data_IF_591872719810
#
_entry.id   IF_591872719810
#
_cell.length_a   1.000
_cell.length_b   1.000
_cell.length_c   1.000
_cell.angle_alpha   90.00
_cell.angle_beta   90.00
_cell.angle_gamma   90.00
#
_symmetry.space_group_name_H-M   'P 1'
#
loop_
_entity.id
_entity.type
_entity.pdbx_description
1 polymer ?
#
# COMPACT_ATOMS: atom_id res chain seq x y z
N UNK A 1 3.89 -55.33 -12.22
CA UNK A 1 3.90 -54.60 -13.85
C UNK A 1 2.38 -53.82 -13.21
N UNK A 2 3.24 -52.48 -12.51
CA UNK A 2 2.61 -51.11 -11.87
C UNK A 2 1.59 -50.54 -12.89
N UNK A 3 0.37 -50.21 -12.12
CA UNK A 3 -0.67 -49.52 -13.12
C UNK A 3 0.06 -48.13 -12.55
N UNK A 4 0.16 -47.44 -14.13
CA UNK A 4 -0.04 -45.82 -14.14
C UNK A 4 -1.67 -45.53 -13.82
N UNK A 5 -1.95 -45.02 -13.33
CA UNK A 5 -3.03 -44.28 -12.80
C UNK A 5 -2.55 -43.11 -13.66
N UNK A 6 -3.17 -42.66 -14.85
CA UNK A 6 -3.31 -41.42 -15.43
C UNK A 6 -4.05 -40.34 -13.81
N UNK A 7 -2.81 -39.37 -13.57
CA UNK A 7 -3.29 -38.50 -12.73
C UNK A 7 -4.25 -37.40 -13.70
N UNK A 8 -5.41 -37.42 -13.63
CA UNK A 8 -5.85 -36.03 -14.13
C UNK A 8 -5.90 -34.77 -13.11
N UNK A 9 -4.72 -34.27 -14.34
CA UNK A 9 -4.80 -32.86 -13.75
C UNK A 9 -5.70 -32.22 -13.47
N UNK A 10 -6.00 -32.00 -11.97
CA UNK A 10 -7.71 -31.24 -11.65
C UNK A 10 -7.46 -29.92 -12.32
N UNK A 11 -8.22 -29.24 -13.10
CA UNK A 11 -8.37 -28.00 -13.65
C UNK A 11 -8.43 -26.90 -12.55
N UNK A 12 -8.81 -27.10 -11.61
CA UNK A 12 -9.05 -26.28 -10.03
C UNK A 12 -8.05 -24.59 -9.93
N UNK A 13 -8.32 -24.21 -10.84
CA UNK A 13 -7.65 -22.81 -10.58
C UNK A 13 -7.39 -21.68 -9.91
N UNK A 14 -8.17 -22.43 -8.55
CA UNK A 14 -8.57 -21.43 -7.05
C UNK A 14 -8.79 -21.62 -6.12
N UNK A 15 -7.73 -22.51 -5.76
CA UNK A 15 -8.12 -23.40 -4.18
C UNK A 15 -6.42 -22.41 -3.13
N UNK A 16 -7.68 -21.81 -2.85
CA UNK A 16 -6.85 -20.89 -1.50
C UNK A 16 -6.01 -22.34 -0.50
N UNK A 17 -5.70 -22.23 0.49
CA UNK A 17 -5.17 -23.59 1.18
C UNK A 17 -6.36 -23.80 2.32
N UNK A 18 -7.18 -22.70 2.60
CA UNK A 18 -7.91 -22.99 3.29
C UNK A 18 -9.11 -21.82 2.99
N UNK A 19 -10.66 -22.43 2.86
CA UNK A 19 -11.10 -21.05 2.74
C UNK A 19 -11.69 -19.88 4.05
N UNK A 20 -12.27 -19.01 4.01
CA UNK A 20 -12.41 -17.87 4.75
C UNK A 20 -13.85 -18.39 5.68
N UNK A 21 -15.00 -19.16 5.32
CA UNK A 21 -15.93 -19.61 6.12
C UNK A 21 -15.60 -20.80 7.05
N UNK A 22 -13.94 -21.68 7.23
CA UNK A 22 -13.61 -22.50 7.66
C UNK A 22 -12.87 -22.02 9.07
N UNK A 23 -12.83 -20.94 9.52
CA UNK A 23 -12.36 -20.02 10.20
C UNK A 23 -12.88 -19.48 10.90
N UNK A 24 -13.01 -20.26 12.49
CA UNK A 24 -13.79 -20.06 13.45
C UNK A 24 -13.35 -19.20 14.52
N UNK A 25 -13.68 -17.74 15.10
CA UNK A 25 -13.70 -17.38 15.94
C UNK A 25 -14.84 -17.16 17.11
N UNK A 26 -13.90 -17.54 18.21
CA UNK A 26 -15.17 -17.29 19.58
C UNK A 26 -15.32 -15.98 19.52
N UNK A 27 -16.61 -15.38 20.19
CA UNK A 27 -16.94 -13.85 20.32
C UNK A 27 -16.46 -13.32 21.71
N UNK A 28 -15.20 -12.15 21.59
CA UNK A 28 -14.22 -11.54 22.59
C UNK A 28 -15.34 -10.32 23.11
N UNK A 29 -15.13 -9.73 24.33
CA UNK A 29 -15.70 -9.19 25.09
C UNK A 29 -15.69 -7.52 24.14
N UNK A 30 -14.48 -7.68 23.62
CA UNK A 30 -14.59 -5.80 22.82
C UNK A 30 -15.30 -6.43 20.99
N UNK A 31 -16.45 -7.59 21.00
CA UNK A 31 -16.69 -7.56 19.97
C UNK A 31 -18.55 -6.93 19.86
N UNK A 32 -18.33 -5.50 20.49
CA UNK A 32 -19.70 -5.02 20.60
C UNK A 32 -20.47 -4.93 19.25
N UNK A 33 -19.59 -4.81 17.81
CA UNK A 33 -20.18 -4.64 16.54
C UNK A 33 -19.95 -6.01 15.51
N UNK A 34 -21.09 -6.30 14.77
CA UNK A 34 -21.02 -7.75 14.43
C UNK A 34 -19.57 -7.33 13.15
N UNK A 35 -19.31 -6.15 12.64
CA UNK A 35 -18.30 -5.80 11.78
C UNK A 35 -17.16 -5.79 12.30
N UNK A 36 -16.85 -6.02 13.75
CA UNK A 36 -15.38 -6.58 14.51
C UNK A 36 -15.25 -8.00 14.95
N UNK A 37 -16.07 -8.09 14.57
CA UNK A 37 -16.04 -9.90 14.54
C UNK A 37 -15.22 -10.22 13.13
N UNK A 38 -16.50 -10.07 11.43
CA UNK A 38 -16.41 -10.43 10.42
C UNK A 38 -14.89 -9.86 10.34
N UNK A 39 -14.32 -8.11 10.22
CA UNK A 39 -12.57 -8.04 9.87
C UNK A 39 -11.87 -9.03 11.33
N UNK A 40 -12.20 -9.41 12.30
CA UNK A 40 -11.39 -10.34 12.95
C UNK A 40 -10.88 -11.54 12.14
N UNK A 41 -11.94 -12.10 11.52
CA UNK A 41 -12.18 -13.48 11.42
C UNK A 41 -11.25 -12.98 9.85
N UNK A 42 -11.48 -12.56 9.30
CA UNK A 42 -11.03 -11.76 7.95
C UNK A 42 -9.15 -11.52 8.17
N UNK A 43 -9.30 -10.72 9.32
CA UNK A 43 -7.44 -10.56 9.41
C UNK A 43 -6.90 -12.24 9.99
N UNK A 44 -7.60 -13.16 10.63
CA UNK A 44 -6.88 -14.22 11.37
C UNK A 44 -6.71 -14.57 9.94
N UNK A 45 -7.64 -14.90 9.01
CA UNK A 45 -7.51 -15.83 7.52
C UNK A 45 -6.49 -15.25 6.87
N UNK A 46 -6.22 -13.60 5.91
CA UNK A 46 -4.96 -13.64 5.90
C UNK A 46 -3.96 -13.60 6.66
N UNK A 47 -3.07 -13.35 7.77
CA UNK A 47 -2.27 -13.69 9.08
C UNK A 47 -2.42 -15.40 8.17
N UNK A 48 -2.98 -16.58 8.59
CA UNK A 48 -3.09 -17.56 8.22
C UNK A 48 -2.28 -17.49 6.68
N UNK A 49 -2.86 -17.05 6.06
CA UNK A 49 -2.29 -17.05 4.18
C UNK A 49 -1.00 -16.55 4.14
N UNK A 50 -0.79 -15.54 4.70
CA UNK A 50 0.54 -14.43 4.88
C UNK A 50 1.54 -16.15 5.09
N UNK A 51 1.37 -16.38 6.81
CA UNK A 51 2.66 -17.43 7.24
C UNK A 51 2.12 -19.06 5.94
N UNK A 52 1.70 -18.94 5.48
CA UNK A 52 1.93 -20.22 4.61
C UNK A 52 2.75 -19.70 3.25
N UNK A 53 2.27 -18.66 2.26
CA UNK A 53 2.84 -17.92 1.37
C UNK A 53 4.17 -17.08 1.52
N UNK A 54 4.44 -16.57 2.64
CA UNK A 54 5.37 -15.42 2.43
C UNK A 54 7.01 -16.06 2.65
N UNK A 55 6.99 -16.38 2.17
CA UNK A 55 8.84 -16.81 1.09
C UNK A 55 9.86 -16.07 1.81
N UNK A 56 10.94 -16.62 1.88
CA UNK A 56 12.35 -15.34 1.84
C UNK A 56 12.61 -14.26 1.31
N UNK A 57 11.54 -14.45 -0.15
CA UNK A 57 11.74 -13.50 -0.96
C UNK A 57 11.20 -12.01 -0.04
N UNK A 58 9.84 -12.45 0.50
CA UNK A 58 9.07 -11.17 1.28
C UNK A 58 10.16 -10.87 2.07
N UNK A 59 10.68 -11.52 3.15
CA UNK A 59 11.11 -11.28 4.58
C UNK A 59 12.53 -10.10 3.55
N UNK A 60 12.85 -10.42 2.75
CA UNK A 60 14.58 -10.17 2.11
C UNK A 60 13.90 -8.23 2.06
N UNK A 61 12.90 -8.31 1.25
CA UNK A 61 12.11 -6.45 0.68
C UNK A 61 11.70 -6.13 2.22
N UNK A 62 11.37 -6.94 2.93
CA UNK A 62 10.74 -6.49 4.25
C UNK A 62 12.35 -5.83 5.02
N UNK A 63 13.09 -6.58 5.10
CA UNK A 63 14.76 -6.14 5.38
C UNK A 63 15.16 -5.03 4.51
N UNK A 64 15.17 -5.18 3.18
CA UNK A 64 15.46 -4.06 2.57
C UNK A 64 15.07 -2.65 2.55
N UNK A 65 13.38 -2.70 3.64
CA UNK A 65 12.90 -1.51 3.62
C UNK A 65 13.19 -1.11 4.76
N UNK A 66 13.47 -1.96 5.71
CA UNK A 66 13.78 -1.93 7.21
C UNK A 66 14.89 -1.01 7.32
N UNK A 67 16.05 -1.49 6.63
CA UNK A 67 17.43 -0.91 6.07
C UNK A 67 17.63 0.64 6.16
N UNK A 68 16.29 0.55 4.66
CA UNK A 68 16.31 1.88 4.22
C UNK A 68 15.84 3.19 5.44
N UNK A 69 15.21 2.42 6.07
CA UNK A 69 14.35 3.68 7.32
C UNK A 69 15.77 3.72 8.30
N UNK A 70 16.40 2.48 8.28
CA UNK A 70 17.00 2.55 9.59
C UNK A 70 18.42 3.62 8.79
N UNK A 71 18.77 3.38 8.03
CA UNK A 71 20.42 4.56 7.51
C UNK A 71 19.80 5.42 7.05
N UNK A 72 17.89 5.98 6.92
CA UNK A 72 17.99 7.25 6.25
C UNK A 72 17.72 8.03 8.14
N UNK A 73 16.94 7.33 8.63
CA UNK A 73 17.31 7.85 10.18
C UNK A 73 18.42 8.41 11.30
N UNK A 74 19.14 7.47 10.89
CA UNK A 74 20.19 7.75 12.58
C UNK A 74 21.43 8.25 11.55
N UNK A 75 21.17 8.78 10.88
CA UNK A 75 22.29 10.03 10.01
C UNK A 75 22.71 10.76 11.26
N UNK A 76 23.93 11.29 11.21
CA UNK A 76 24.63 12.44 11.91
C UNK A 76 24.15 13.45 11.83
N UNK A 77 23.89 13.98 10.45
CA UNK A 77 23.21 15.41 10.24
C UNK A 77 21.74 15.78 10.91
N UNK A 78 20.87 14.57 11.08
CA UNK A 78 19.34 14.32 11.51
C UNK A 78 19.57 14.54 13.05
N UNK A 79 20.19 13.48 13.63
CA UNK A 79 20.79 13.29 14.91
C UNK A 79 21.49 14.49 15.53
N UNK A 80 22.14 15.25 15.15
CA UNK A 80 22.78 16.43 15.82
C UNK A 80 21.83 17.59 15.33
N UNK A 81 21.06 17.79 14.96
CA UNK A 81 19.86 18.59 14.49
C UNK A 81 20.18 19.41 13.17
N UNK A 82 21.74 19.63 12.45
CA UNK A 82 21.66 20.19 11.49
C UNK A 82 22.25 21.58 11.54
N UNK A 83 23.00 22.25 10.58
CA UNK A 83 22.94 23.54 10.31
C UNK A 83 21.43 24.21 9.52
N UNK A 84 20.78 24.42 10.39
CA UNK A 84 19.49 25.26 9.79
C UNK A 84 19.66 26.76 9.35
N UNK A 85 20.80 26.98 9.03
CA UNK A 85 21.16 27.89 7.70
C UNK A 85 21.47 27.75 6.73
N UNK A 86 21.84 26.49 6.51
CA UNK A 86 22.43 25.78 4.87
C UNK A 86 20.90 25.01 4.86
N UNK A 87 20.41 25.35 3.43
CA UNK A 87 20.03 24.15 2.96
C UNK A 87 20.31 23.92 1.05
N UNK A 88 19.12 22.84 0.62
CA UNK A 88 19.42 22.31 -0.33
C UNK A 88 20.77 21.61 -1.03
N UNK A 89 21.33 22.05 -1.96
CA UNK A 89 22.48 21.50 -2.76
C UNK A 89 24.05 21.91 -1.43
N UNK A 90 23.81 22.71 -1.38
CA UNK A 90 24.96 23.43 -0.40
C UNK A 90 24.77 22.66 0.81
N UNK A 91 23.41 22.64 1.05
CA UNK A 91 23.66 21.88 2.99
C UNK A 91 24.13 19.99 2.59
N UNK A 92 23.70 19.91 1.61
CA UNK A 92 24.23 18.78 0.82
C UNK A 92 25.83 18.66 0.50
N UNK A 93 26.72 19.76 -0.02
CA UNK A 93 28.29 19.47 0.41
C UNK A 93 28.68 19.82 1.60
N UNK A 94 27.90 20.46 2.07
CA UNK A 94 28.32 20.55 3.78
C UNK A 94 28.14 18.99 4.84
N UNK A 95 27.28 18.77 4.43
CA UNK A 95 27.20 16.86 5.37
C UNK A 95 28.27 16.86 5.35
N UNK A 96 29.16 16.09 6.44
CA UNK A 96 29.82 15.07 6.64
C UNK A 96 29.72 14.03 6.08
N UNK A 97 31.45 13.38 5.47
CA UNK A 97 31.10 12.27 3.92
C UNK A 97 30.42 10.75 4.65
N UNK A 98 30.15 10.46 5.84
CA UNK A 98 29.25 9.72 6.56
C UNK A 98 28.29 9.71 6.21
N UNK A 99 27.39 10.67 7.07
CA UNK A 99 26.08 11.07 6.73
C UNK A 99 25.76 11.35 4.71
N UNK A 100 26.21 11.96 4.03
CA UNK A 100 26.22 12.05 2.58
C UNK A 100 26.20 10.81 1.94
N UNK A 101 27.20 9.53 2.20
CA UNK A 101 27.07 8.43 1.97
C UNK A 101 26.12 7.18 2.59
N UNK A 102 25.44 7.84 3.48
CA UNK A 102 24.44 7.14 4.27
C UNK A 102 23.25 7.34 4.01
N UNK A 103 22.51 8.26 3.79
CA UNK A 103 21.82 9.18 2.53
C UNK A 103 22.00 8.75 1.62
N UNK A 104 22.99 8.30 0.65
CA UNK A 104 22.95 7.86 -0.83
C UNK A 104 22.24 6.56 -0.56
N UNK A 105 23.01 5.54 0.20
CA UNK A 105 22.81 4.39 0.59
C UNK A 105 21.37 3.73 1.25
N UNK A 106 20.33 5.12 1.57
CA UNK A 106 19.36 4.82 2.40
C UNK A 106 17.88 5.00 0.98
N UNK A 107 18.59 6.03 0.16
CA UNK A 107 18.14 6.01 -1.59
C UNK A 107 17.77 4.82 -1.82
N UNK A 108 19.17 4.49 -2.55
CA UNK A 108 19.37 2.91 -3.14
C UNK A 108 18.31 2.10 -2.65
N UNK A 109 18.82 2.02 -1.33
CA UNK A 109 17.81 0.83 0.10
C UNK A 109 16.13 1.18 -0.50
N UNK A 110 15.68 1.97 -0.47
CA UNK A 110 14.42 2.57 -1.27
C UNK A 110 14.47 2.36 -2.72
N UNK A 111 14.76 2.36 -3.51
CA UNK A 111 14.65 2.09 -4.97
C UNK A 111 14.71 0.19 -4.85
N UNK A 112 15.76 -0.20 -4.35
CA UNK A 112 15.71 -1.64 -4.33
C UNK A 112 14.22 -2.22 -3.75
N UNK A 113 13.75 -1.84 -2.35
CA UNK A 113 12.32 -1.73 -1.98
C UNK A 113 11.19 -1.74 -3.13
N UNK A 114 11.14 -0.77 -3.56
CA UNK A 114 10.34 -0.83 -4.39
C UNK A 114 10.72 -1.48 -5.74
N UNK A 115 11.81 -2.07 -6.65
CA UNK A 115 12.12 -2.33 -7.32
C UNK A 115 11.16 -4.50 -7.12
N UNK A 116 11.72 -4.36 -5.89
CA UNK A 116 11.38 -5.70 -5.02
C UNK A 116 9.62 -5.51 -5.04
N UNK A 117 9.09 -4.56 -4.32
CA UNK A 117 7.63 -5.03 -4.94
C UNK A 117 6.91 -5.07 -6.19
N UNK A 118 7.64 -4.52 -7.07
CA UNK A 118 7.28 -4.54 -8.43
C UNK A 118 7.46 -5.45 -9.02
N UNK A 119 8.46 -6.70 -8.71
CA UNK A 119 9.09 -7.67 -9.14
C UNK A 119 7.62 -8.45 -7.89
N UNK A 120 7.54 -9.10 -6.91
CA UNK A 120 6.98 -9.44 -5.80
C UNK A 120 5.58 -9.78 -6.49
N UNK A 121 4.98 -8.33 -6.28
CA UNK A 121 3.65 -7.94 -7.10
C UNK A 121 3.12 -7.52 -8.40
N UNK A 122 3.32 -8.38 -9.64
CA UNK A 122 2.91 -7.92 -11.09
C UNK A 122 2.19 -7.09 -11.19
N UNK A 123 1.18 -7.75 -10.84
CA UNK A 123 -0.82 -7.37 -10.62
C UNK A 123 -0.85 -5.84 -10.47
N UNK A 124 -0.15 -5.88 -9.39
CA UNK A 124 -0.02 -4.71 -8.33
C UNK A 124 0.90 -3.24 -8.24
N UNK A 125 1.42 -3.58 -9.82
CA UNK A 125 2.62 -3.11 -10.04
C UNK A 125 2.37 -1.18 -10.21
N UNK A 126 1.47 -0.58 -10.95
CA UNK A 126 1.18 0.47 -10.91
C UNK A 126 0.90 0.75 -9.49
N UNK A 127 -0.06 0.71 -8.94
CA UNK A 127 -0.50 0.55 -7.45
C UNK A 127 0.24 0.72 -6.18
N UNK A 128 1.48 -0.29 -6.22
CA UNK A 128 2.33 -0.06 -5.47
C UNK A 128 3.59 1.13 -5.69
N UNK A 129 3.71 1.59 -6.84
CA UNK A 129 4.34 2.74 -7.02
C UNK A 129 3.35 3.78 -6.88
N UNK A 130 2.25 3.76 -7.06
CA UNK A 130 0.88 5.07 -6.42
C UNK A 130 1.21 5.03 -4.48
N UNK A 131 1.01 3.81 -4.22
CA UNK A 131 1.20 3.60 -2.60
C UNK A 131 2.41 3.91 -2.02
N UNK A 132 3.78 3.88 -2.99
CA UNK A 132 5.04 4.60 -2.61
C UNK A 132 4.86 6.25 -2.19
N UNK A 133 3.93 6.79 -3.21
CA UNK A 133 4.04 7.80 -3.81
C UNK A 133 3.15 8.52 -2.45
N UNK A 134 1.85 8.34 -2.18
CA UNK A 134 1.17 8.21 -0.89
C UNK A 134 2.21 8.39 0.43
N UNK A 135 3.30 7.75 0.79
CA UNK A 135 3.62 7.19 1.33
C UNK A 135 4.54 8.64 1.78
N UNK A 136 5.39 8.66 0.79
CA UNK A 136 6.12 9.96 0.56
C UNK A 136 5.46 11.19 0.53
N UNK A 137 4.29 11.70 0.02
CA UNK A 137 3.23 12.49 -0.40
C UNK A 137 2.98 12.81 1.01
N UNK A 138 2.35 11.91 1.79
CA UNK A 138 1.89 11.92 3.58
C UNK A 138 2.71 12.29 4.64
N UNK A 139 4.36 11.76 4.21
CA UNK A 139 5.50 12.74 4.84
C UNK A 139 6.19 13.82 4.56
N UNK A 140 5.93 14.22 3.39
CA UNK A 140 5.96 16.13 2.77
C UNK A 140 4.83 16.44 3.31
N UNK A 141 3.73 16.16 3.16
CA UNK A 141 2.35 16.78 3.92
C UNK A 141 2.91 17.24 5.07
N UNK A 142 3.54 16.08 6.50
CA UNK A 142 3.73 16.50 7.56
C UNK A 142 4.99 17.12 7.59
N UNK A 143 5.94 17.78 6.76
CA UNK A 143 7.00 18.27 6.59
C UNK A 143 6.18 19.75 6.77
N UNK A 144 5.42 20.14 5.54
CA UNK A 144 5.04 21.22 5.26
C UNK A 144 3.96 21.78 6.35
N UNK A 145 3.46 20.74 7.26
CA UNK A 145 2.74 21.40 8.41
C UNK A 145 3.98 21.99 9.32
N UNK A 146 4.89 21.77 9.13
CA UNK A 146 6.17 21.88 10.67
C UNK A 146 6.88 22.98 9.67
N UNK A 147 6.74 23.53 8.86
CA UNK A 147 7.88 24.87 8.51
C UNK A 147 7.43 26.22 8.96
N UNK A 148 6.28 26.10 8.83
CA UNK A 148 5.53 27.63 9.61
C UNK A 148 4.92 27.61 11.11
N UNK A 149 4.75 26.18 11.37
CA UNK A 149 4.46 25.94 12.84
C UNK A 149 4.99 24.71 13.02
N UNK A 150 5.94 25.05 14.27
CA UNK A 150 6.99 23.42 14.62
C UNK A 150 6.25 23.23 15.62
N UNK A 151 4.98 23.76 16.07
CA UNK A 151 4.60 22.79 17.38
C UNK A 151 2.78 22.07 16.41
N UNK A 152 3.19 22.31 15.19
CA UNK A 152 1.36 21.33 14.99
C UNK A 152 1.63 20.40 15.57
N UNK A 153 0.02 19.99 15.79
CA UNK A 153 -1.17 20.23 15.23
C UNK A 153 -1.39 21.76 16.71
N UNK A 154 -0.77 22.09 17.47
CA UNK A 154 -0.85 23.48 18.38
C UNK A 154 -0.55 24.45 17.74
N UNK A 155 -1.22 25.58 18.11
CA UNK A 155 -1.35 26.49 17.63
C UNK A 155 -1.97 26.17 15.81
N UNK A 156 -2.63 26.17 15.61
CA UNK A 156 -3.78 25.91 14.19
C UNK A 156 -3.91 27.10 13.70
N UNK A 157 -3.32 27.32 12.22
CA UNK A 157 -3.49 28.62 11.40
C UNK A 157 -3.91 27.88 10.04
N UNK A 158 -5.04 27.99 9.48
CA UNK A 158 -5.08 27.42 7.94
C UNK A 158 -4.38 27.92 6.72
N UNK A 159 -3.92 29.02 7.00
CA UNK A 159 -2.80 29.66 6.48
C UNK A 159 -1.72 29.22 5.63
N UNK A 160 -1.50 28.89 7.10
CA UNK A 160 0.28 28.57 7.06
C UNK A 160 0.57 27.51 7.19
N UNK A 161 -0.92 26.19 6.79
CA UNK A 161 -0.56 24.89 6.38
C UNK A 161 -1.55 24.67 5.19
N UNK A 162 -1.52 25.18 4.43
CA UNK A 162 -2.27 25.12 2.69
C UNK A 162 -1.29 23.92 2.15
N UNK A 163 -0.01 24.37 1.82
CA UNK A 163 0.27 23.54 1.77
C UNK A 163 0.03 21.47 2.24
N UNK A 164 0.96 21.51 3.18
CA UNK A 164 0.14 20.48 3.66
C UNK A 164 -0.93 19.94 3.60
N UNK A 165 -2.19 20.85 3.84
CA UNK A 165 -3.11 19.99 3.53
C UNK A 165 -4.01 19.94 2.22
N UNK A 166 -3.46 20.42 1.46
CA UNK A 166 -3.57 20.32 -0.30
C UNK A 166 -2.32 18.96 -0.51
N UNK A 167 -1.42 18.44 -0.24
CA UNK A 167 -0.77 17.08 -0.55
C UNK A 167 -1.28 16.16 0.11
N UNK A 168 -2.30 16.63 1.55
CA UNK A 168 -2.98 15.38 2.19
C UNK A 168 -3.80 15.13 1.26
N UNK A 169 -4.83 16.26 0.83
CA UNK A 169 -5.52 15.93 -0.17
C UNK A 169 -5.68 15.17 -1.09
N UNK A 170 -4.22 14.98 -1.90
CA UNK A 170 -3.99 14.84 -3.10
C UNK A 170 -4.04 12.99 -2.91
N UNK A 171 -2.86 13.39 -1.43
CA UNK A 171 -2.93 11.71 -1.46
C UNK A 171 -3.99 10.89 -0.65
N UNK A 172 -4.84 11.62 -0.27
CA UNK A 172 -6.25 11.03 0.12
C UNK A 172 -7.18 10.60 -0.94
N UNK A 173 -7.40 11.41 -1.77
CA UNK A 173 -8.25 11.01 -3.19
C UNK A 173 -7.28 10.24 -3.96
N UNK A 174 -5.90 9.93 -3.93
CA UNK A 174 -5.42 8.70 -5.16
C UNK A 174 -6.21 7.49 -3.75
N UNK A 175 -5.21 7.56 -2.51
CA UNK A 175 -5.89 5.97 -1.76
C UNK A 175 -7.46 5.89 -1.72
N UNK A 176 -8.09 6.95 -1.81
CA UNK A 176 -9.59 6.94 -2.21
C UNK A 176 -9.36 5.86 -3.64
N UNK A 177 -9.00 6.44 -4.92
CA UNK A 177 -8.92 5.81 -5.83
C UNK A 177 -8.64 4.53 -6.06
N UNK A 178 -7.35 4.06 -5.08
CA UNK A 178 -6.57 2.77 -5.14
C UNK A 178 -7.67 1.65 -4.07
N UNK A 179 -8.16 2.02 -2.84
CA UNK A 179 -9.17 1.32 -2.48
C UNK A 179 -10.40 0.93 -3.48
N UNK A 180 -10.73 1.87 -4.04
CA UNK A 180 -11.92 1.67 -5.01
C UNK A 180 -11.52 0.58 -6.53
N UNK A 181 -10.70 0.91 -7.01
CA UNK A 181 -9.71 0.16 -8.38
C UNK A 181 -9.81 -1.35 -7.90
N UNK A 182 -9.53 -1.92 -6.54
CA UNK A 182 -9.27 -2.71 -5.96
C UNK A 182 -10.64 -3.55 -5.57
N UNK A 183 -11.67 -3.20 -4.66
CA UNK A 183 -13.06 -3.25 -4.76
C UNK A 183 -13.51 -3.50 -5.65
N UNK A 184 -13.49 -2.39 -6.83
CA UNK A 184 -14.64 -2.87 -8.67
C UNK A 184 -13.30 -4.10 -9.13
N UNK A 185 -12.77 -4.06 -9.05
CA UNK A 185 -12.03 -5.34 -9.67
C UNK A 185 -12.34 -7.01 -9.17
N UNK A 186 -12.53 -6.64 -7.64
CA UNK A 186 -12.71 -7.61 -6.83
C UNK A 186 -13.34 -8.38 -7.04
N UNK A 187 -14.90 -6.98 -6.97
CA UNK A 187 -16.66 -7.59 -7.63
C UNK A 187 -16.37 -8.08 -9.16
N UNK A 188 -15.72 -7.41 -9.97
CA UNK A 188 -15.95 -8.19 -11.60
C UNK A 188 -15.30 -9.49 -11.55
N UNK A 189 -14.03 -9.71 -11.19
CA UNK A 189 -13.55 -11.46 -10.92
C UNK A 189 -14.35 -12.21 -10.32
N UNK A 190 -15.16 -11.78 -9.35
CA UNK A 190 -16.64 -12.62 -8.21
C UNK A 190 -17.47 -12.92 -9.94
N UNK A 191 -18.00 -11.74 -10.07
CA UNK A 191 -19.02 -11.55 -11.68
C UNK A 191 -18.62 -12.27 -12.42
N UNK A 192 -17.55 -12.77 -13.41
CA UNK A 192 -16.93 -13.01 -14.70
C UNK A 192 -16.51 -14.47 -14.03
N UNK A 193 -15.88 -14.92 -13.08
CA UNK A 193 -14.91 -15.87 -12.63
C UNK A 193 -16.17 -17.25 -11.57
N UNK A 194 -17.02 -16.61 -11.03
CA UNK A 194 -17.77 -17.47 -10.03
C UNK A 194 -18.84 -17.10 -10.36
N UNK A 195 -19.71 -16.87 -11.54
CA UNK A 195 -20.82 -16.94 -12.07
C UNK A 195 -21.96 -17.80 -11.97
N UNK A 196 -23.06 -17.48 -11.08
CA UNK A 196 -24.05 -18.55 -10.86
C UNK A 196 -25.48 -17.83 -10.47
N UNK A 197 -25.92 -19.14 -11.48
CA UNK A 197 -27.51 -18.33 -11.88
C UNK A 197 -28.85 -18.30 -9.95
N UNK A 198 -27.85 -18.92 -9.22
CA UNK A 198 -28.16 -18.97 -7.67
C UNK A 198 -27.84 -17.96 -6.87
N UNK A 199 -28.16 -16.32 -6.48
CA UNK A 199 -28.13 -15.35 -6.06
C UNK A 199 -27.07 -16.27 -4.52
N UNK A 200 -27.57 -16.93 -4.21
CA UNK A 200 -26.82 -17.45 -2.68
C UNK A 200 -25.30 -17.98 -2.80
N UNK A 201 -25.13 -18.79 -3.71
CA UNK A 201 -24.08 -19.20 -4.51
C UNK A 201 -23.37 -17.98 -4.51
N UNK A 202 -23.87 -17.00 -5.21
CA UNK A 202 -22.90 -15.73 -5.65
C UNK A 202 -22.64 -14.68 -4.61
N UNK A 203 -23.60 -14.80 -3.30
CA UNK A 203 -23.17 -13.73 -1.90
C UNK A 203 -22.51 -14.61 -1.43
N UNK A 204 -22.53 -16.10 -1.28
CA UNK A 204 -21.27 -17.06 -0.82
C UNK A 204 -19.95 -16.05 -1.28
N UNK A 205 -19.42 -16.47 -2.61
CA UNK A 205 -18.48 -16.17 -3.27
C UNK A 205 -17.78 -14.79 -3.09
N UNK A 206 -18.79 -13.93 -2.78
CA UNK A 206 -18.93 -12.75 -2.92
C UNK A 206 -18.24 -12.66 -1.23
N UNK A 207 -18.28 -13.20 -0.30
CA UNK A 207 -18.30 -13.45 1.08
C UNK A 207 -16.73 -14.05 1.19
N UNK A 208 -16.78 -15.00 0.65
CA UNK A 208 -14.92 -15.33 0.42
C UNK A 208 -14.36 -14.46 0.23
N UNK A 209 -14.77 -13.40 -1.01
CA UNK A 209 -13.51 -12.68 -1.69
C UNK A 209 -13.62 -11.52 -0.67
N UNK A 210 -14.31 -11.14 0.45
CA UNK A 210 -14.24 -10.06 1.38
C UNK A 210 -13.22 -9.50 1.58
N UNK A 211 -13.33 -8.15 1.29
CA UNK A 211 -12.36 -7.19 1.60
C UNK A 211 -12.23 -6.41 2.73
N UNK A 212 -13.15 -6.44 3.66
CA UNK A 212 -13.16 -5.31 4.85
C UNK A 212 -12.09 -5.25 5.81
N UNK A 213 -11.44 -6.50 6.27
CA UNK A 213 -10.20 -6.38 6.95
C UNK A 213 -9.13 -5.60 5.94
N UNK A 214 -9.41 -6.23 4.99
CA UNK A 214 -8.09 -5.69 3.86
C UNK A 214 -8.25 -3.72 3.82
N UNK A 215 -9.55 -3.38 3.68
CA UNK A 215 -9.77 -2.11 3.66
C UNK A 215 -9.35 -1.57 5.15
N UNK A 216 -9.25 -1.93 6.44
CA UNK A 216 -9.00 -1.65 7.60
C UNK A 216 -7.48 -1.68 7.78
N UNK A 217 -6.98 -2.52 6.92
CA UNK A 217 -5.56 -3.09 7.40
C UNK A 217 -5.00 -1.61 6.22
N UNK A 218 -5.36 -1.29 4.69
CA UNK A 218 -4.95 -0.14 4.02
C UNK A 218 -4.93 1.41 5.29
N UNK A 219 -6.30 1.36 5.60
CA UNK A 219 -6.53 2.46 6.70
C UNK A 219 -5.51 2.63 7.86
N UNK A 220 -5.38 1.72 8.39
CA UNK A 220 -4.22 1.73 9.33
C UNK A 220 -3.02 1.87 9.10
N UNK A 221 -2.78 1.35 7.78
CA UNK A 221 -1.51 2.06 7.43
C UNK A 221 -1.41 3.13 6.98
N UNK A 222 -1.80 3.92 6.69
CA UNK A 222 -2.12 5.29 6.34
C UNK A 222 -1.83 5.93 7.46
N UNK A 223 -3.06 5.79 8.73
CA UNK A 223 -2.85 6.31 10.05
C UNK A 223 -1.62 5.90 10.37
N UNK A 224 -1.21 5.30 10.21
CA UNK A 224 0.49 4.51 10.93
C UNK A 224 1.17 5.88 10.17
N UNK A 225 1.61 5.53 8.89
CA UNK A 225 2.58 6.84 8.10
C UNK A 225 2.39 7.90 8.27
N UNK A 226 1.25 8.71 9.00
CA UNK A 226 0.74 9.75 9.47
C UNK A 226 1.24 10.31 10.41
N UNK A 227 0.98 9.13 11.62
CA UNK A 227 1.59 9.40 13.01
C UNK A 227 3.31 8.86 12.74
N UNK A 228 3.58 8.44 11.98
CA UNK A 228 4.93 8.25 12.04
C UNK A 228 5.75 9.58 11.45
N UNK A 229 5.65 9.93 10.29
CA UNK A 229 5.72 11.18 9.62
C UNK A 229 5.83 12.29 10.01
N UNK A 230 4.45 12.26 10.98
CA UNK A 230 4.06 13.55 11.83
C UNK A 230 5.39 13.69 13.48
N UNK A 231 5.40 12.28 13.59
CA UNK A 231 6.38 12.36 14.98
C UNK A 231 8.02 12.49 14.36
N UNK A 232 8.30 12.10 12.83
CA UNK A 232 9.65 12.46 12.29
C UNK A 232 10.09 14.54 11.88
N UNK A 233 8.94 14.30 11.56
CA UNK A 233 8.91 16.04 10.64
C UNK A 233 8.74 17.18 12.03
N UNK A 234 8.06 16.83 13.58
CA UNK A 234 7.90 17.52 14.98
C UNK A 234 9.51 17.14 14.94
N UNK A 235 9.95 15.95 15.36
CA UNK A 235 11.51 15.97 15.51
C UNK A 235 12.53 17.29 15.16
N UNK A 236 12.62 16.79 13.59
CA UNK A 236 13.62 17.89 12.81
C UNK A 236 13.13 19.25 13.11
N UNK A 237 11.96 19.39 13.26
CA UNK A 237 11.31 21.04 13.39
C UNK A 237 11.93 21.47 14.94
N UNK A 238 11.74 21.09 15.96
CA UNK A 238 12.41 21.26 16.89
C UNK A 238 13.99 21.31 17.46
N UNK A 239 14.88 20.82 16.31
CA UNK A 239 15.74 20.22 16.33
C UNK A 239 16.67 19.60 17.85
N UNK A 240 16.22 18.66 18.24
CA UNK A 240 16.72 18.09 19.07
C UNK A 240 16.53 18.30 20.47
N UNK A 241 15.26 19.38 20.67
CA UNK A 241 14.89 19.93 21.77
C UNK A 241 14.35 18.56 23.41
N UNK A 242 15.41 17.71 23.50
CA UNK A 242 15.50 16.35 24.23
C UNK A 242 14.18 15.71 24.77
N UNK A 243 13.99 15.16 23.01
CA UNK A 243 12.84 14.49 22.68
C UNK A 243 12.99 13.17 21.93
N UNK A 244 14.04 12.05 22.69
CA UNK A 244 14.04 10.48 22.38
C UNK A 244 13.17 9.45 21.75
N UNK A 245 11.93 10.16 22.56
CA UNK A 245 10.37 9.21 22.43
C UNK A 245 10.17 9.93 20.86
N UNK A 246 10.52 10.70 20.17
CA UNK A 246 9.73 10.62 18.87
C UNK A 246 10.18 10.02 17.88
N UNK A 247 11.97 10.24 17.63
CA UNK A 247 12.42 9.33 16.70
C UNK A 247 12.67 7.97 17.01
N UNK A 248 12.23 7.47 18.49
CA UNK A 248 12.27 6.40 18.39
C UNK A 248 10.58 5.84 18.14
N UNK A 249 9.37 6.31 18.22
CA UNK A 249 8.38 6.24 17.82
C UNK A 249 8.17 6.46 16.13
N UNK A 250 8.85 7.63 15.33
CA UNK A 250 9.19 7.26 13.87
C UNK A 250 9.66 6.25 13.37
N UNK A 251 11.00 5.72 14.02
CA UNK A 251 11.15 4.50 13.81
C UNK A 251 10.15 3.36 13.95
N UNK A 252 9.82 3.08 15.07
CA UNK A 252 9.37 2.07 15.34
C UNK A 252 8.00 1.61 14.23
N UNK A 253 7.21 3.05 14.45
CA UNK A 253 6.07 2.83 13.75
C UNK A 253 6.57 2.62 11.62
N UNK A 254 7.21 3.07 11.68
CA UNK A 254 7.89 3.31 10.38
C UNK A 254 7.99 1.79 9.77
N UNK A 255 8.69 1.25 10.69
CA UNK A 255 9.51 -0.39 10.88
C UNK A 255 7.99 -1.20 10.51
N UNK A 256 6.65 -1.18 10.57
CA UNK A 256 5.53 -1.55 11.35
C UNK A 256 5.12 -1.09 9.56
N UNK A 257 5.26 -0.07 8.95
CA UNK A 257 4.65 0.66 7.97
C UNK A 257 5.30 -0.68 6.88
N UNK A 258 6.09 -1.16 6.32
CA UNK A 258 6.87 -2.06 5.50
C UNK A 258 6.17 -3.42 5.70
N UNK A 259 5.87 -4.10 6.59
CA UNK A 259 4.84 -5.21 6.13
C UNK A 259 3.62 -4.97 5.85
N UNK A 260 3.33 -3.93 6.36
CA UNK A 260 1.87 -3.35 6.08
C UNK A 260 1.70 -3.05 4.62
N UNK A 261 2.51 -2.24 3.92
CA UNK A 261 1.93 -1.98 2.87
C UNK A 261 2.28 -3.21 2.13
N UNK A 262 3.17 -4.01 2.07
CA UNK A 262 3.33 -5.63 1.39
C UNK A 262 1.80 -6.29 1.61
N UNK A 263 1.24 -5.81 3.40
CA UNK A 263 0.34 -6.77 2.90
C UNK A 263 -1.33 -5.96 2.29
N UNK A 264 -0.98 -4.72 2.41
CA UNK A 264 -1.93 -4.52 1.25
C UNK A 264 -1.73 -4.70 -0.04
N UNK A 265 -0.67 -4.58 -0.49
CA UNK A 265 -0.29 -5.01 -1.47
C UNK A 265 -0.61 -6.50 -2.75
N UNK A 266 -0.27 -7.33 -1.39
CA UNK A 266 -0.33 -9.03 -1.63
C UNK A 266 -1.71 -9.70 -1.91
N UNK A 267 -2.64 -8.94 -1.10
CA UNK A 267 -3.95 -9.74 -0.54
C UNK A 267 -4.53 -9.63 -1.86
N UNK A 268 -5.30 -8.59 -2.56
CA UNK A 268 -5.80 -8.20 -3.51
C UNK A 268 -4.97 -8.77 -4.86
N UNK A 269 -3.74 -8.97 -4.91
CA UNK A 269 -3.21 -9.72 -5.75
C UNK A 269 -3.83 -11.18 -6.07
N UNK A 270 -3.39 -11.67 -4.67
CA UNK A 270 -3.70 -12.86 -4.00
C UNK A 270 -4.62 -13.79 -4.48
N UNK A 271 -6.00 -12.51 -3.98
CA UNK A 271 -7.17 -13.10 -4.69
C UNK A 271 -7.83 -12.90 -6.18
N UNK A 272 -7.36 -11.76 -6.64
CA UNK A 272 -7.40 -11.70 -8.19
C UNK A 272 -6.74 -12.83 -9.26
N UNK A 273 -5.48 -14.14 -9.07
CA UNK A 273 -5.20 -14.66 -9.58
C UNK A 273 -3.82 -14.18 -10.31
N UNK A 274 -3.51 -15.04 -11.69
CA UNK A 274 -2.07 -14.56 -12.07
C UNK A 274 -2.77 -13.56 -13.71
N UNK A 275 -4.00 -13.45 -14.17
CA UNK A 275 -4.33 -12.53 -15.50
C UNK A 275 -4.92 -11.42 -15.06
N UNK A 276 -5.73 -10.57 -13.55
CA UNK A 276 -6.50 -9.51 -13.36
C UNK A 276 -5.25 -8.93 -13.78
N UNK A 277 -5.96 -7.18 -14.27
CA UNK A 277 -5.54 -5.95 -14.40
C UNK A 277 -6.69 -5.29 -13.36
N UNK A 278 -5.37 -4.74 -12.20
CA UNK A 278 -6.42 -4.05 -11.52
C UNK A 278 -7.49 -2.44 -11.70
N UNK A 279 -8.08 -2.21 -12.04
CA UNK A 279 -8.91 -1.32 -12.84
C UNK A 279 -10.50 -0.30 -12.18
N UNK A 280 -10.48 0.25 -12.46
CA UNK A 280 -12.12 0.87 -11.65
C UNK A 280 -12.74 0.49 -12.92
N UNK A 281 -13.96 -0.21 -12.76
CA UNK A 281 -15.10 -0.44 -13.41
C UNK A 281 -15.37 0.91 -14.73
N UNK A 282 -15.17 2.40 -14.45
CA UNK A 282 -15.25 2.99 -15.33
C UNK A 282 -14.28 3.51 -16.44
N UNK A 283 -12.63 3.01 -16.03
CA UNK A 283 -11.78 2.64 -16.79
C UNK A 283 -11.38 2.00 -17.63
N UNK A 284 -12.01 0.35 -17.00
CA UNK A 284 -12.63 -0.68 -17.89
C UNK A 284 -13.52 -0.38 -19.39
N UNK A 285 -15.04 0.58 -18.78
CA UNK A 285 -15.75 1.29 -19.90
C UNK A 285 -15.42 2.07 -20.76
N UNK A 286 -14.33 2.74 -20.50
CA UNK A 286 -13.97 3.76 -20.86
C UNK A 286 -13.19 3.26 -21.92
N UNK A 287 -11.86 1.93 -21.67
CA UNK A 287 -11.17 1.39 -22.95
C UNK A 287 -12.06 0.53 -23.66
N UNK A 288 -13.37 -0.20 -23.38
CA UNK A 288 -14.49 -0.49 -24.40
C UNK A 288 -14.56 0.42 -25.15
N UNK A 289 -15.24 1.82 -24.62
CA UNK A 289 -15.92 2.86 -25.97
C UNK A 289 -14.46 2.92 -26.49
N UNK A 290 -13.31 3.36 -26.07
CA UNK A 290 -12.08 3.63 -27.22
C UNK A 290 -11.75 2.99 -28.06
N UNK A 291 -12.16 1.29 -27.72
CA UNK A 291 -11.34 0.56 -28.51
C UNK A 291 -12.73 0.06 -29.53
N UNK A 292 -14.11 0.04 -29.21
CA UNK A 292 -15.19 0.15 -30.18
C UNK A 292 -14.81 1.23 -30.88
N UNK A 293 -14.38 2.79 -30.94
CA UNK A 293 -14.29 3.55 -31.55
C UNK A 293 -12.86 3.08 -33.02
N UNK A 294 -11.99 2.92 -32.07
CA UNK A 294 -11.45 2.48 -33.31
C UNK A 294 -11.57 1.28 -33.93
N UNK A 295 -12.03 0.59 -33.38
CA UNK A 295 -12.92 -0.75 -34.99
C UNK A 295 -14.28 -0.22 -35.88
N UNK A 296 -14.62 0.78 -35.51
CA UNK A 296 -15.84 1.48 -36.00
C UNK A 296 -14.66 2.72 -37.03
N UNK A 297 -13.85 3.25 -36.34
CA UNK A 297 -13.02 4.23 -37.62
C UNK A 297 -12.02 2.83 -38.31
N UNK A 298 -11.38 1.83 -38.34
CA UNK A 298 -10.88 0.92 -38.85
C UNK A 298 -11.65 0.09 -39.50
N UNK A 299 -13.30 0.00 -39.38
CA UNK A 299 -14.11 -0.24 -40.46
C UNK A 299 -14.76 0.41 -41.52
N UNK A 300 -14.56 2.04 -41.36
CA UNK A 300 -14.80 2.93 -42.12
C UNK A 300 -13.59 3.21 -43.36
N UNK A 301 -12.63 2.32 -43.98
CA UNK A 301 -11.67 3.46 -44.53
C UNK A 301 -12.48 2.87 -46.11
N UNK A 302 -13.11 3.11 -46.24
CA UNK A 302 -13.61 3.43 -48.18
C UNK A 302 -15.14 3.72 -48.48
N UNK A 303 -15.79 4.70 -47.14
CA UNK A 303 -17.17 5.45 -48.25
C UNK A 303 -17.05 6.88 -48.59
N UNK A 304 -15.27 7.44 -48.52
CA UNK A 304 -14.84 8.62 -49.39
C UNK A 304 -14.27 8.72 -50.65
N UNK A 305 -14.62 7.64 -51.42
CA UNK A 305 -14.20 7.56 -53.02
C UNK A 305 -14.76 7.16 -54.37
N UNK A 306 -15.78 7.79 -54.27
CA UNK A 306 -16.21 7.87 -55.62
C UNK A 306 -17.12 9.19 -55.27
#
# INVERSE_FOLDING_TARGET
MGGEENVALDPNHNALPFRLSDIEIKPKFFDFHPLILTVRKEIVFQWKLIRDEWNKQHLITILAGSIAIILGTFNGEILNGGDAQVSGLEGLQQSGATSYFQMILSIVCWGWFLYQLLRLFPIMRTHSVTLMLIWGGLGLSQILFHVENKQFPMAFDLSQMMGGLLVTLVCVFFLYFFIKAVTETRDLHVETNHLHEDVRMMEAEMAEHSLKAWTAICLTWCGLVIISSWSGAHFVAERMADQPILIALYVMLSLICIPLIMWTIWFPQRMLGTEALVRTKAAVSAEEDLRSKFIMAEVAPDEEAW
#
